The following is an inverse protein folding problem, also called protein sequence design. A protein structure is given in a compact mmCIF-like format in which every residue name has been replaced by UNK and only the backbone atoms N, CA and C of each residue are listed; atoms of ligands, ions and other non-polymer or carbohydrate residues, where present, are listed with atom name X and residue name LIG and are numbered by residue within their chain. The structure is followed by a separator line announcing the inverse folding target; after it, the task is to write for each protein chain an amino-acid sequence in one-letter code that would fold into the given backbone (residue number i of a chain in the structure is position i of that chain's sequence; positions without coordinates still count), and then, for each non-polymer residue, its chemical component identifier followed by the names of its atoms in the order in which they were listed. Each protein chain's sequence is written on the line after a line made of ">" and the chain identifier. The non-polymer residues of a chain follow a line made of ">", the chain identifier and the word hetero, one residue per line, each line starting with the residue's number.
data_IF_678211542477
#
_entry.id   IF_678211542477
#
_cell.length_a   1.000
_cell.length_b   1.000
_cell.length_c   1.000
_cell.angle_alpha   90.00
_cell.angle_beta   90.00
_cell.angle_gamma   90.00
#
_symmetry.space_group_name_H-M   'P 1'
#
loop_
_entity.id
_entity.type
_entity.pdbx_description
1 polymer ?
#
# COMPACT_ATOMS: atom_id res chain seq x y z
N UNK A 1 -27.42 3.46 9.71
CA UNK A 1 -28.76 3.92 8.87
C UNK A 1 -28.36 4.98 7.82
N UNK A 2 -26.90 5.25 7.68
CA UNK A 2 -26.81 5.63 6.32
C UNK A 2 -26.22 5.39 4.86
N UNK A 3 -25.57 4.38 5.07
CA UNK A 3 -25.06 3.35 3.75
C UNK A 3 -26.59 3.12 3.07
N UNK A 4 -27.71 2.62 3.61
CA UNK A 4 -28.62 2.18 3.15
C UNK A 4 -29.25 3.08 2.49
N UNK A 5 -29.06 4.39 2.25
CA UNK A 5 -29.89 5.47 1.39
C UNK A 5 -28.89 6.19 0.07
N UNK A 6 -28.39 4.98 -0.43
CA UNK A 6 -27.52 5.37 -1.56
C UNK A 6 -28.94 4.48 -2.59
N UNK A 7 -29.88 5.10 -2.97
CA UNK A 7 -31.03 4.72 -3.98
C UNK A 7 -30.24 5.84 -5.04
N UNK A 8 -29.57 5.95 -5.50
CA UNK A 8 -28.77 6.30 -6.70
C UNK A 8 -27.64 6.51 -6.69
N UNK A 9 -27.05 5.57 -7.88
CA UNK A 9 -25.86 5.19 -7.77
C UNK A 9 -24.95 6.18 -8.79
N UNK A 10 -25.98 7.61 -8.88
CA UNK A 10 -25.20 8.46 -9.95
C UNK A 10 -24.10 9.26 -9.39
N UNK A 11 -23.29 8.94 -7.89
CA UNK A 11 -22.46 9.69 -7.32
C UNK A 11 -21.25 8.91 -7.88
N UNK A 12 -21.23 7.59 -7.57
CA UNK A 12 -20.25 6.68 -8.26
C UNK A 12 -20.00 6.58 -9.45
N UNK A 13 -21.11 6.53 -10.63
CA UNK A 13 -20.96 6.80 -11.81
C UNK A 13 -19.95 8.07 -12.51
N UNK A 14 -20.49 9.01 -11.67
CA UNK A 14 -19.62 10.48 -12.15
C UNK A 14 -18.25 10.22 -11.61
N UNK A 15 -18.46 9.82 -10.42
CA UNK A 15 -16.79 9.72 -10.16
C UNK A 15 -15.45 8.58 -11.17
N UNK A 16 -16.60 7.40 -11.18
CA UNK A 16 -15.85 6.43 -12.02
C UNK A 16 -15.64 6.95 -13.56
N UNK A 17 -16.09 8.02 -13.94
CA UNK A 17 -16.08 8.52 -14.87
C UNK A 17 -14.75 9.64 -15.13
N UNK A 18 -14.85 10.32 -14.24
CA UNK A 18 -13.69 11.69 -13.81
C UNK A 18 -12.46 10.55 -13.62
N UNK A 19 -13.14 9.63 -12.57
CA UNK A 19 -11.20 9.09 -12.41
C UNK A 19 -11.20 7.75 -13.87
N UNK A 20 -11.84 7.94 -14.91
CA UNK A 20 -11.45 6.99 -16.13
C UNK A 20 -10.76 8.72 -17.27
N UNK A 21 -11.57 9.40 -16.83
CA UNK A 21 -11.07 10.61 -17.85
C UNK A 21 -9.54 11.40 -17.40
N UNK A 22 -9.68 11.28 -15.72
CA UNK A 22 -8.01 12.03 -15.26
C UNK A 22 -7.16 10.81 -15.56
N UNK A 23 -7.36 9.43 -15.37
CA UNK A 23 -6.25 8.13 -15.97
C UNK A 23 -5.84 8.81 -17.28
N UNK A 24 -7.05 8.67 -18.40
CA UNK A 24 -6.35 8.78 -19.91
C UNK A 24 -5.71 10.21 -19.70
N UNK A 25 -5.85 11.26 -18.98
CA UNK A 25 -4.99 12.68 -18.85
C UNK A 25 -3.48 12.22 -18.88
N UNK A 26 -3.50 11.35 -17.53
CA UNK A 26 -2.36 11.02 -17.33
C UNK A 26 -1.70 9.97 -18.13
N UNK A 27 -1.97 9.47 -19.69
CA UNK A 27 -1.63 8.64 -20.29
C UNK A 27 -1.37 6.97 -19.85
N UNK A 28 -2.57 6.68 -18.71
CA UNK A 28 -2.28 5.85 -18.13
C UNK A 28 -2.78 4.38 -19.17
N UNK A 29 -3.53 4.63 -20.16
CA UNK A 29 -3.38 3.72 -21.28
C UNK A 29 -2.80 3.13 -22.52
N UNK A 30 -1.64 4.57 -22.28
CA UNK A 30 -0.05 4.06 -23.09
C UNK A 30 0.76 3.46 -22.34
N UNK A 31 0.98 4.05 -20.87
CA UNK A 31 2.05 3.57 -20.23
C UNK A 31 1.76 2.55 -19.43
N UNK A 32 0.55 1.66 -19.62
CA UNK A 32 0.68 0.27 -19.30
C UNK A 32 1.77 -0.51 -20.04
N UNK A 33 1.49 -0.47 -21.16
CA UNK A 33 2.22 -1.63 -22.30
C UNK A 33 4.06 -1.10 -22.16
N UNK A 34 4.54 -0.21 -21.22
CA UNK A 34 5.52 0.66 -21.03
C UNK A 34 6.37 -0.37 -20.21
N UNK A 35 7.89 -0.83 -20.38
CA UNK A 35 8.87 -1.58 -19.24
C UNK A 35 9.12 -0.67 -18.21
N UNK A 36 9.49 -1.06 -17.45
CA UNK A 36 10.52 -0.43 -16.31
C UNK A 36 11.61 0.82 -17.09
N UNK A 37 11.13 2.29 -16.74
CA UNK A 37 11.24 2.70 -16.83
C UNK A 37 11.35 4.32 -16.03
N UNK A 38 12.34 5.36 -16.09
CA UNK A 38 12.07 6.71 -15.67
C UNK A 38 12.87 6.89 -13.57
N UNK A 39 12.39 7.33 -13.07
CA UNK A 39 12.33 7.33 -11.75
C UNK A 39 12.15 5.44 -10.89
N UNK A 40 13.65 5.53 -10.37
CA UNK A 40 13.37 4.15 -9.50
C UNK A 40 13.51 2.89 -10.46
N UNK A 41 13.84 3.18 -11.89
CA UNK A 41 14.06 2.05 -12.76
C UNK A 41 14.34 0.69 -12.14
N UNK A 42 15.72 0.57 -11.64
CA UNK A 42 16.29 -0.36 -11.38
C UNK A 42 14.98 -1.03 -10.23
N UNK A 43 14.62 -0.19 -9.58
CA UNK A 43 14.21 -1.42 -8.56
C UNK A 43 12.72 -1.88 -9.09
N UNK A 44 12.17 -1.37 -10.00
CA UNK A 44 11.15 -1.66 -11.01
C UNK A 44 11.57 -3.19 -11.84
N UNK A 45 12.68 -3.44 -12.37
CA UNK A 45 13.29 -4.23 -13.20
C UNK A 45 13.63 -5.09 -12.36
N UNK A 46 13.78 -5.50 -11.09
CA UNK A 46 14.01 -5.94 -9.88
C UNK A 46 12.96 -6.76 -9.42
N UNK A 47 11.98 -6.05 -9.03
CA UNK A 47 10.33 -6.49 -9.04
C UNK A 47 9.43 -7.33 -10.14
N UNK A 48 9.88 -6.86 -11.33
CA UNK A 48 9.24 -7.33 -12.52
C UNK A 48 10.21 -8.66 -12.67
N UNK A 49 11.53 -8.57 -12.56
CA UNK A 49 12.32 -10.14 -12.45
C UNK A 49 12.21 -11.06 -11.77
N UNK A 50 12.06 -10.87 -10.38
CA UNK A 50 11.20 -11.42 -9.15
C UNK A 50 9.83 -12.12 -9.77
N UNK A 51 8.96 -11.52 -10.39
CA UNK A 51 7.55 -11.77 -10.93
C UNK A 51 7.83 -13.37 -12.33
N UNK A 52 8.83 -12.42 -13.11
CA UNK A 52 9.04 -13.83 -14.35
C UNK A 52 9.96 -14.54 -13.59
N UNK A 53 10.61 -14.78 -12.66
CA UNK A 53 11.84 -15.83 -12.01
C UNK A 53 10.93 -16.62 -11.24
N UNK A 54 9.95 -16.45 -10.71
CA UNK A 54 8.70 -16.92 -10.21
C UNK A 54 7.82 -18.13 -11.25
N UNK A 55 7.59 -17.24 -12.19
CA UNK A 55 7.04 -18.08 -13.74
C UNK A 55 8.38 -18.94 -14.32
N UNK A 56 9.04 -18.58 -14.65
CA UNK A 56 9.96 -19.47 -15.49
C UNK A 56 10.88 -20.56 -14.41
N UNK A 57 10.97 -20.25 -13.09
CA UNK A 57 12.06 -21.12 -12.41
C UNK A 57 11.09 -22.32 -11.17
N UNK A 58 9.39 -22.16 -11.93
CA UNK A 58 8.81 -23.58 -11.15
C UNK A 58 7.93 -23.15 -9.60
N UNK A 59 7.84 -21.63 -9.62
CA UNK A 59 6.97 -21.35 -8.53
C UNK A 59 7.55 -21.28 -7.20
N UNK A 60 8.96 -21.46 -7.43
CA UNK A 60 9.14 -21.58 -5.58
C UNK A 60 8.89 -20.57 -4.44
N UNK A 61 8.25 -20.58 -3.89
CA UNK A 61 7.85 -19.37 -3.08
C UNK A 61 8.82 -18.77 -2.04
N UNK A 62 9.70 -20.01 -1.71
CA UNK A 62 10.59 -19.66 -0.71
C UNK A 62 11.89 -19.66 -1.65
N UNK A 63 11.86 -19.26 -2.74
CA UNK A 63 13.14 -19.12 -3.33
C UNK A 63 13.28 -18.17 -4.59
N UNK A 64 12.84 -16.65 -3.62
CA UNK A 64 13.50 -15.91 -4.59
C UNK A 64 14.15 -15.42 -5.46
N UNK A 65 14.21 -14.88 -6.60
CA UNK A 65 15.35 -15.06 -6.98
C UNK A 65 14.90 -13.33 -8.23
N UNK A 66 16.17 -12.59 -8.71
CA UNK A 66 15.99 -11.42 -9.33
C UNK A 66 17.19 -10.99 -10.18
N UNK A 67 16.84 -10.65 -11.88
CA UNK A 67 18.00 -10.19 -12.66
C UNK A 67 18.74 -9.70 -12.44
N UNK A 68 19.33 -9.26 -11.03
CA UNK A 68 20.29 -7.99 -10.65
C UNK A 68 21.29 -9.15 -9.74
N UNK A 69 22.46 -9.16 -10.70
CA UNK A 69 23.48 -10.33 -10.06
C UNK A 69 24.39 -9.07 -9.51
N UNK A 70 24.64 -8.27 -9.27
CA UNK A 70 25.73 -7.20 -8.72
C UNK A 70 25.00 -7.09 -7.26
N UNK A 71 24.21 -7.66 -6.94
CA UNK A 71 23.92 -7.77 -5.29
C UNK A 71 24.29 -8.96 -4.45
N UNK A 72 24.58 -9.67 -5.28
CA UNK A 72 25.05 -11.06 -4.56
C UNK A 72 26.22 -11.38 -5.65
N UNK A 73 27.58 -10.56 -5.97
CA UNK A 73 28.71 -10.80 -6.50
C UNK A 73 28.81 -11.15 -7.53
N UNK A 74 27.48 -11.35 -8.49
CA UNK A 74 27.45 -11.37 -9.48
C UNK A 74 27.05 -13.28 -9.93
N UNK A 75 27.16 -13.91 -9.37
CA UNK A 75 26.43 -15.19 -8.50
C UNK A 75 25.29 -15.86 -9.70
N UNK A 76 24.18 -15.87 -8.58
CA UNK A 76 23.12 -16.74 -8.82
C UNK A 76 21.83 -15.73 -8.49
N UNK A 77 22.06 -14.19 -8.32
CA UNK A 77 20.65 -13.62 -8.10
C UNK A 77 19.57 -13.82 -7.52
N UNK A 78 19.87 -14.97 -6.36
CA UNK A 78 19.32 -15.22 -5.36
C UNK A 78 19.07 -14.30 -4.03
N UNK A 79 18.04 -13.53 -4.22
CA UNK A 79 17.84 -12.05 -3.37
C UNK A 79 16.74 -12.25 -3.07
N UNK A 80 16.21 -12.25 -1.52
CA UNK A 80 14.79 -11.76 -1.07
C UNK A 80 14.79 -10.70 -0.57
N UNK A 81 13.28 -9.81 -1.22
CA UNK A 81 12.60 -8.82 -0.54
C UNK A 81 12.34 -8.96 0.46
N UNK A 82 12.38 -7.34 1.37
CA UNK A 82 11.76 -7.67 2.77
C UNK A 82 10.22 -7.92 2.79
N UNK A 83 9.31 -7.20 1.53
CA UNK A 83 8.49 -7.60 1.25
C UNK A 83 8.16 -8.93 0.79
N UNK A 84 6.77 -9.83 1.35
CA UNK A 84 6.39 -10.82 1.48
C UNK A 84 5.93 -10.74 -0.43
N UNK A 85 6.71 -11.88 -1.24
CA UNK A 85 6.86 -11.58 -2.09
C UNK A 85 4.80 -12.47 -2.92
N UNK A 86 4.36 -12.33 -2.17
CA UNK A 86 2.61 -12.75 -2.14
C UNK A 86 2.12 -12.05 -3.70
N UNK A 87 2.07 -10.91 -3.85
CA UNK A 87 2.07 -10.06 -5.26
C UNK A 87 2.98 -10.29 -6.27
N UNK A 88 4.11 -10.34 -6.34
CA UNK A 88 4.99 -11.15 -7.64
C UNK A 88 4.83 -12.47 -7.98
N UNK A 89 4.17 -13.26 -6.72
CA UNK A 89 4.03 -15.06 -7.00
C UNK A 89 2.59 -14.62 -7.69
N UNK A 90 1.66 -13.74 -7.18
CA UNK A 90 0.36 -13.70 -7.80
C UNK A 90 0.41 -13.20 -9.34
N UNK A 91 1.26 -12.71 -9.41
CA UNK A 91 1.60 -11.54 -11.04
C UNK A 91 2.33 -13.05 -11.69
N UNK A 92 3.40 -13.71 -11.60
CA UNK A 92 3.65 -15.30 -11.71
C UNK A 92 2.74 -15.76 -12.57
N UNK A 93 1.47 -16.07 -11.70
CA UNK A 93 0.11 -17.19 -11.43
C UNK A 93 -0.72 -16.69 -12.81
N UNK A 94 -0.96 -15.31 -12.83
CA UNK A 94 -1.41 -14.78 -14.29
C UNK A 94 -0.85 -14.85 -15.59
N UNK A 95 1.03 -14.99 -15.52
CA UNK A 95 2.08 -15.07 -16.86
C UNK A 95 1.67 -16.77 -16.91
N UNK A 96 1.22 -17.31 -15.91
CA UNK A 96 1.10 -18.70 -16.43
C UNK A 96 -0.17 -19.01 -17.05
N UNK A 97 -1.43 -18.17 -16.53
CA UNK A 97 -2.85 -18.29 -17.11
C UNK A 97 -2.63 -17.84 -18.63
N UNK A 98 -2.23 -16.47 -19.10
CA UNK A 98 -2.64 -15.66 -20.18
C UNK A 98 -1.13 -15.79 -20.76
N UNK A 99 0.09 -16.05 -20.31
CA UNK A 99 1.34 -16.18 -20.85
C UNK A 99 1.71 -14.54 -20.59
N UNK A 100 3.37 -14.45 -20.45
CA UNK A 100 4.00 -13.34 -20.11
C UNK A 100 3.54 -12.03 -21.02
N UNK A 101 3.46 -11.25 -20.04
CA UNK A 101 3.52 -9.98 -21.07
C UNK A 101 4.10 -8.86 -19.97
N UNK A 102 5.07 -8.06 -20.05
CA UNK A 102 5.14 -6.78 -18.78
C UNK A 102 3.68 -6.17 -18.44
N UNK A 103 2.97 -5.97 -19.42
CA UNK A 103 2.08 -5.09 -19.00
C UNK A 103 0.78 -5.81 -18.26
N UNK A 104 1.30 -6.79 -17.79
CA UNK A 104 -0.20 -7.63 -17.27
C UNK A 104 0.73 -6.94 -15.45
N UNK A 105 1.45 -6.93 -15.51
CA UNK A 105 2.04 -6.47 -13.74
C UNK A 105 1.73 -5.01 -13.64
N UNK A 106 1.86 -4.43 -14.40
CA UNK A 106 1.91 -2.79 -14.64
C UNK A 106 -0.02 -2.63 -14.50
N UNK A 107 -0.74 -3.36 -15.17
CA UNK A 107 -2.01 -3.48 -15.13
C UNK A 107 -2.71 -3.70 -14.07
N UNK A 108 -2.24 -4.50 -12.88
CA UNK A 108 -2.79 -5.18 -11.87
C UNK A 108 -2.30 -4.18 -10.79
N UNK A 109 -1.11 -3.89 -10.67
CA UNK A 109 -0.98 -2.91 -9.75
C UNK A 109 -1.77 -1.90 -9.82
N UNK A 110 -2.07 -1.10 -11.19
CA UNK A 110 -3.00 0.15 -11.42
C UNK A 110 -4.43 0.22 -11.07
N UNK A 111 -4.83 -1.24 -11.48
CA UNK A 111 -6.45 -1.67 -10.76
C UNK A 111 -6.36 -1.68 -9.08
N UNK A 112 -5.69 -2.09 -8.86
CA UNK A 112 -5.61 -2.46 -7.54
C UNK A 112 -5.29 -0.71 -6.83
N UNK A 113 -4.61 0.04 -7.47
CA UNK A 113 -4.26 1.56 -7.27
C UNK A 113 -5.35 2.26 -7.50
N UNK A 114 -6.07 2.32 -8.28
CA UNK A 114 -7.54 2.95 -8.67
C UNK A 114 -8.65 2.51 -7.83
N UNK A 115 -8.59 1.42 -7.49
CA UNK A 115 -9.83 0.40 -6.69
C UNK A 115 -9.30 0.98 -5.35
N UNK A 116 -8.47 1.56 -5.13
CA UNK A 116 -8.12 1.94 -3.34
C UNK A 116 -8.26 3.81 -3.01
N UNK A 117 -8.13 4.28 -4.59
CA UNK A 117 -8.68 5.76 -5.18
C UNK A 117 -10.40 5.55 -4.70
N UNK A 118 -10.67 4.39 -5.53
CA UNK A 118 -12.45 4.46 -5.75
C UNK A 118 -13.10 4.24 -3.80
N UNK A 119 -12.31 3.48 -3.37
CA UNK A 119 -12.39 3.43 -1.59
C UNK A 119 -12.38 4.52 -1.07
N UNK A 120 -11.27 4.96 -1.16
CA UNK A 120 -11.16 6.55 -0.68
C UNK A 120 -12.15 7.90 -1.03
N UNK A 121 -12.74 7.38 -1.95
CA UNK A 121 -13.83 7.97 -2.37
C UNK A 121 -15.15 7.99 -1.33
N UNK A 122 -15.23 6.71 -1.51
CA UNK A 122 -16.21 5.97 -0.61
C UNK A 122 -15.84 6.13 0.93
N UNK A 123 -14.76 6.43 1.53
CA UNK A 123 -14.75 7.15 3.08
C UNK A 123 -15.14 8.70 2.70
N UNK A 124 -14.65 8.86 1.89
CA UNK A 124 -15.14 10.80 1.57
C UNK A 124 -16.51 10.94 1.67
N UNK A 125 -17.30 10.05 1.38
CA UNK A 125 -19.06 9.83 1.09
C UNK A 125 -19.68 9.12 2.28
N UNK A 126 -18.53 8.71 3.09
CA UNK A 126 -18.87 8.43 4.65
C UNK A 126 -19.25 9.11 5.38
N UNK A 127 -17.62 10.05 5.36
CA UNK A 127 -17.76 11.21 6.44
C UNK A 127 -18.75 12.65 6.14
N UNK A 128 -18.53 12.94 4.39
CA UNK A 128 -18.99 13.96 4.09
C UNK A 128 -20.35 13.71 3.15
N UNK A 129 -21.57 14.37 3.58
CA UNK A 129 -22.63 14.60 2.80
C UNK A 129 -22.80 14.82 1.45
N UNK A 130 -21.91 15.58 1.24
CA UNK A 130 -21.54 16.54 -0.10
C UNK A 130 -20.78 15.56 -1.19
N UNK A 131 -21.70 15.30 -2.41
CA UNK A 131 -21.28 14.33 -3.09
C UNK A 131 -19.51 15.24 -3.98
N UNK A 132 -19.84 16.36 -4.57
CA UNK A 132 -18.79 17.24 -4.94
C UNK A 132 -17.39 17.21 -4.26
N UNK A 133 -17.47 17.62 -2.78
CA UNK A 133 -16.14 17.31 -1.99
C UNK A 133 -15.74 16.11 -1.61
N UNK A 134 -16.49 15.03 -1.67
CA UNK A 134 -16.15 13.50 -2.11
C UNK A 134 -15.18 13.25 -3.35
N UNK A 135 -15.99 13.89 -4.07
CA UNK A 135 -15.12 13.70 -5.55
C UNK A 135 -13.71 14.59 -5.49
N UNK A 136 -14.18 16.10 -5.46
CA UNK A 136 -13.18 16.53 -5.38
C UNK A 136 -11.70 16.17 -4.24
N UNK A 137 -11.89 16.23 -3.43
CA UNK A 137 -10.34 15.26 -2.38
C UNK A 137 -10.12 14.15 -2.72
N UNK A 138 -11.05 12.57 -3.52
CA UNK A 138 -10.24 12.06 -3.93
C UNK A 138 -9.38 12.13 -4.93
N UNK A 139 -10.26 13.04 -6.24
CA UNK A 139 -9.72 13.15 -7.18
C UNK A 139 -8.18 13.82 -6.37
N UNK A 140 -8.35 14.77 -5.74
CA UNK A 140 -6.97 15.76 -5.50
C UNK A 140 -6.00 14.74 -4.73
N UNK A 141 -6.24 13.82 -4.18
CA UNK A 141 -5.40 12.63 -3.86
C UNK A 141 -4.64 12.22 -5.41
N UNK A 142 -5.59 11.54 -5.95
CA UNK A 142 -5.40 10.71 -6.66
C UNK A 142 -3.94 11.51 -7.86
N UNK A 143 -4.10 12.71 -7.82
CA UNK A 143 -3.77 13.38 -9.08
C UNK A 143 -2.29 14.34 -8.26
N UNK A 144 -1.73 14.03 -7.15
CA UNK A 144 -0.94 13.80 -6.38
C UNK A 144 0.10 13.74 -7.34
N UNK A 145 1.59 14.38 -7.66
CA UNK A 145 2.63 13.62 -8.67
C UNK A 145 2.93 12.22 -8.50
N UNK A 146 3.36 12.22 -6.71
CA UNK A 146 3.60 11.02 -6.29
C UNK A 146 2.63 9.95 -6.38
N UNK A 147 1.65 9.96 -6.35
CA UNK A 147 0.62 8.74 -6.76
C UNK A 147 0.50 8.82 -7.73
N UNK A 148 0.17 9.67 -8.85
CA UNK A 148 -0.13 9.51 -10.37
C UNK A 148 1.35 8.76 -10.98
N UNK A 149 2.37 8.78 -10.69
CA UNK A 149 3.35 8.12 -11.41
C UNK A 149 3.86 6.84 -10.50
N UNK A 150 3.49 6.75 -9.31
CA UNK A 150 3.45 5.14 -8.05
C UNK A 150 2.55 4.43 -8.71
N UNK A 151 0.92 4.95 -9.07
CA UNK A 151 0.08 3.99 -9.04
C UNK A 151 0.12 3.33 -10.55
N UNK A 152 1.05 3.95 -11.81
CA UNK A 152 0.95 3.24 -12.53
C UNK A 152 2.69 2.92 -12.56
N UNK A 153 3.17 2.11 -12.00
CA UNK A 153 4.54 1.56 -12.03
C UNK A 153 4.64 -0.35 -12.09
N UNK A 154 6.15 -0.67 -11.52
CA UNK A 154 6.17 -2.13 -11.19
C UNK A 154 6.79 -2.26 -9.83
N UNK A 155 6.17 -1.14 -8.68
CA UNK A 155 6.04 -1.12 -7.34
C UNK A 155 4.97 -1.32 -6.64
N UNK A 156 5.13 -2.43 -5.31
CA UNK A 156 3.79 -2.69 -4.90
C UNK A 156 3.24 -1.85 -3.71
N UNK A 157 4.29 -0.58 -3.55
CA UNK A 157 3.86 0.96 -2.17
C UNK A 157 2.39 1.16 -2.91
N UNK A 158 1.98 1.57 -4.17
CA UNK A 158 0.56 1.85 -4.51
C UNK A 158 -0.12 0.54 -4.29
N UNK A 159 0.09 -0.38 -4.19
CA UNK A 159 -0.71 -1.10 -3.91
C UNK A 159 -1.13 -1.62 -2.46
N UNK A 160 -0.43 -1.71 -2.01
CA UNK A 160 -0.31 -1.65 -0.06
C UNK A 160 -0.88 -0.77 0.12
N UNK A 161 -0.18 0.56 -0.04
CA UNK A 161 -1.35 1.87 0.06
C UNK A 161 -2.88 1.47 0.15
N UNK A 162 -2.81 1.01 -1.30
CA UNK A 162 -4.94 0.85 -2.03
C UNK A 162 -5.47 0.00 -0.79
N UNK A 163 -4.66 -0.94 -0.56
CA UNK A 163 -4.99 -2.42 0.44
C UNK A 163 -5.21 -1.81 1.64
N UNK A 164 -4.64 -0.56 1.97
CA UNK A 164 -4.66 -0.10 3.81
C UNK A 164 -5.92 1.13 3.59
N UNK A 165 -5.98 1.31 2.60
CA UNK A 165 -7.16 2.53 2.61
C UNK A 165 -8.59 1.68 2.28
N UNK A 166 -8.49 0.66 1.82
CA UNK A 166 -9.69 -0.48 1.76
C UNK A 166 -9.98 -1.26 2.86
N UNK A 167 -8.76 -1.44 3.62
CA UNK A 167 -9.33 -1.76 5.02
C UNK A 167 -9.38 -0.90 5.93
N UNK A 168 -9.31 0.47 5.79
CA UNK A 168 -9.86 1.55 6.38
C UNK A 168 -10.87 1.72 6.25
N UNK A 169 -11.75 1.46 4.75
CA UNK A 169 -13.10 1.65 5.00
C UNK A 169 -14.07 0.44 5.18
N UNK A 170 -13.43 -0.66 5.90
CA UNK A 170 -13.99 -2.29 6.30
C UNK A 170 -13.91 -1.97 7.83
N UNK A 171 -13.10 -0.88 8.28
CA UNK A 171 -13.12 -0.71 9.33
C UNK A 171 -13.98 0.26 9.97
N UNK A 172 -14.15 0.86 9.19
CA UNK A 172 -15.24 2.13 9.50
C UNK A 172 -16.51 1.65 9.32
N UNK A 173 -16.84 0.56 8.94
CA UNK A 173 -18.27 -0.07 8.81
C UNK A 173 -18.08 -1.18 9.88
N UNK A 174 -17.11 -1.60 10.27
CA UNK A 174 -17.12 -2.43 11.96
C UNK A 174 -17.40 -1.91 12.92
N UNK A 175 -16.59 -0.08 12.72
CA UNK A 175 -17.19 0.93 13.60
C UNK A 175 -18.50 1.08 13.39
N UNK A 176 -19.36 1.05 12.58
CA UNK A 176 -20.80 1.68 12.45
C UNK A 176 -21.40 0.65 12.38
N UNK A 177 -21.45 -0.76 12.28
CA UNK A 177 -22.49 -1.74 12.01
C UNK A 177 -22.35 -2.76 13.04
N UNK A 178 -21.01 -2.70 14.02
CA UNK A 178 -20.62 -3.72 15.13
C UNK A 178 -20.35 -5.50 15.19
N UNK A 179 -20.27 -5.03 13.43
CA UNK A 179 -20.23 -7.14 12.98
C UNK A 179 -18.87 -6.84 12.54
N UNK A 180 -18.15 -8.11 13.56
CA UNK A 180 -16.45 -8.11 13.66
C UNK A 180 -16.36 -9.06 12.07
N UNK A 181 -17.32 -9.62 11.33
CA UNK A 181 -16.92 -9.53 10.16
C UNK A 181 -16.18 -8.47 9.22
N UNK A 182 -16.40 -7.32 9.79
CA UNK A 182 -15.79 -6.22 8.97
C UNK A 182 -14.34 -6.14 9.48
N UNK A 183 -14.34 -6.11 10.85
CA UNK A 183 -12.76 -6.26 11.41
C UNK A 183 -11.95 -7.20 10.69
N UNK A 184 -12.52 -8.30 10.98
CA UNK A 184 -11.59 -9.42 10.32
C UNK A 184 -11.36 -8.78 8.33
N UNK A 185 -12.44 -8.37 7.84
CA UNK A 185 -11.98 -8.09 6.64
C UNK A 185 -10.80 -7.03 6.54
N UNK A 186 -10.98 -5.77 7.30
CA UNK A 186 -10.25 -4.72 7.24
C UNK A 186 -8.72 -5.62 7.80
N UNK A 187 -8.75 -6.59 8.79
CA UNK A 187 -7.46 -7.14 9.41
C UNK A 187 -6.66 -8.05 8.08
N UNK A 188 -7.55 -8.52 7.11
CA UNK A 188 -7.22 -9.28 6.26
C UNK A 188 -6.52 -8.49 5.10
N UNK A 189 -6.86 -6.84 5.15
CA UNK A 189 -6.54 -6.26 4.33
C UNK A 189 -5.48 -5.67 4.40
N UNK A 190 -4.92 -5.54 5.56
CA UNK A 190 -3.64 -4.86 6.51
C UNK A 190 -2.92 -5.84 6.09
N UNK A 191 -3.17 -7.25 6.64
CA UNK A 191 -2.51 -7.97 5.87
C UNK A 191 -1.34 -8.34 4.79
N UNK A 192 -2.42 -7.91 3.80
CA UNK A 192 -1.95 -8.01 2.30
C UNK A 192 -0.81 -6.87 2.00
N UNK A 193 -1.82 -5.72 2.81
CA UNK A 193 -0.84 -4.05 2.41
C UNK A 193 0.70 -4.61 3.74
N UNK A 194 0.10 -4.93 4.46
CA UNK A 194 1.95 -5.17 5.38
C UNK A 194 2.76 -5.91 4.68
N UNK A 195 2.49 -7.33 3.98
CA UNK A 195 3.01 -8.17 3.26
C UNK A 195 3.26 -7.92 1.79
N UNK A 196 2.71 -6.44 1.52
CA UNK A 196 3.31 -5.67 0.14
C UNK A 196 4.37 -4.44 0.71
N UNK A 197 4.26 -4.36 1.75
CA UNK A 197 4.80 -3.33 2.47
C UNK A 197 4.74 -3.06 3.65
N UNK A 198 5.85 -3.20 4.56
CA UNK A 198 6.58 -3.27 5.94
C UNK A 198 5.26 -2.18 6.64
N UNK A 199 5.74 -1.06 6.03
CA UNK A 199 5.17 0.20 6.53
C UNK A 199 3.13 0.19 6.64
N UNK A 200 2.71 -0.54 5.87
CA UNK A 200 1.43 -0.93 6.18
C UNK A 200 1.24 -1.07 7.58
N UNK A 201 1.79 -1.65 7.99
CA UNK A 201 1.63 -2.08 9.51
C UNK A 201 1.63 -0.68 10.79
N UNK A 202 1.75 0.26 9.84
CA UNK A 202 1.42 1.64 10.77
C UNK A 202 -0.34 1.90 10.92
N UNK A 203 -1.03 0.96 10.15
CA UNK A 203 -2.50 0.91 10.10
C UNK A 203 -3.07 -0.28 11.54
N UNK A 204 -2.71 -0.99 11.20
CA UNK A 204 -2.21 -2.01 12.60
C UNK A 204 -1.73 -1.64 13.61
N UNK A 205 -0.96 -0.41 14.05
CA UNK A 205 -0.66 0.44 15.34
C UNK A 205 -1.46 1.55 15.63
N UNK A 206 -2.32 1.48 14.52
CA UNK A 206 -3.33 2.93 14.77
C UNK A 206 -4.57 2.01 15.51
N UNK A 207 -4.68 1.20 15.01
CA UNK A 207 -5.88 0.36 15.51
C UNK A 207 -5.73 -0.14 17.25
N UNK A 208 -4.45 -1.11 17.21
CA UNK A 208 -3.64 -1.09 18.55
C UNK A 208 -3.76 -0.01 19.49
N UNK A 209 -3.84 1.11 19.11
CA UNK A 209 -3.90 2.49 19.71
C UNK A 209 -4.99 2.59 20.30
N UNK A 210 -6.08 2.71 19.20
CA UNK A 210 -7.39 2.71 19.51
C UNK A 210 -8.18 1.52 20.49
N UNK A 211 -7.40 0.32 20.40
CA UNK A 211 -7.82 -0.55 21.34
C UNK A 211 -7.31 -0.24 22.73
N UNK A 212 -5.60 -0.01 22.59
CA UNK A 212 -5.11 0.84 24.36
C UNK A 212 -6.52 1.37 24.92
N UNK A 213 -6.39 2.56 24.05
CA UNK A 213 -7.32 3.58 24.42
C UNK A 213 -9.11 3.77 25.14
N UNK A 214 -9.27 2.45 24.62
CA UNK A 214 -10.41 2.24 24.91
C UNK A 214 -10.53 0.97 26.25
N UNK A 215 -9.69 0.28 26.14
CA UNK A 215 -9.57 -0.97 27.55
C UNK A 215 -9.07 -0.21 28.32
N UNK A 216 -8.27 0.88 28.26
CA UNK A 216 -7.81 1.66 29.36
C UNK A 216 -9.37 2.78 29.88
N UNK A 217 -10.20 3.10 29.27
CA UNK A 217 -11.10 3.75 29.53
C UNK A 217 -10.65 4.94 29.10
N UNK A 218 -9.58 5.78 28.16
CA UNK A 218 -9.53 7.01 27.98
C UNK A 218 -10.24 7.63 26.78
N UNK A 219 -10.75 7.03 26.18
CA UNK A 219 -11.43 6.81 25.48
C UNK A 219 -12.62 6.07 24.86
N UNK A 220 -13.97 6.05 24.24
CA UNK A 220 -14.90 5.93 23.30
C UNK A 220 -14.99 6.28 22.69
N UNK A 221 -14.68 4.76 21.44
CA UNK A 221 -14.61 5.43 19.84
C UNK A 221 -16.18 5.33 18.97
N UNK A 222 -17.17 4.38 20.08
CA UNK A 222 -18.57 4.38 19.56
C UNK A 222 -19.70 4.65 20.91
N UNK A 223 -20.38 5.27 20.29
CA UNK A 223 -21.60 5.96 21.14
C UNK A 223 -22.43 4.77 21.77
N UNK A 224 -21.68 4.73 23.03
CA UNK A 224 -23.15 4.33 24.13
C UNK A 224 -22.28 2.52 24.11
N UNK A 225 -21.38 2.03 23.56
CA UNK A 225 -20.98 0.39 23.70
C UNK A 225 -19.19 0.93 23.19
N UNK A 226 -18.75 -0.38 23.52
CA UNK A 226 -17.57 -0.51 23.41
C UNK A 226 -17.46 -1.52 21.89
N UNK A 227 -16.61 -0.66 21.09
CA UNK A 227 -16.23 -0.50 19.40
C UNK A 227 -15.40 -2.47 19.87
N UNK A 228 -14.68 -2.64 20.87
CA UNK A 228 -13.65 -3.58 21.32
C UNK A 228 -14.06 -4.72 21.74
N UNK A 229 -15.27 -5.79 21.10
CA UNK A 229 -15.99 -6.28 22.90
C UNK A 229 -14.92 -7.63 22.88
N UNK A 230 -14.05 -8.14 22.24
CA UNK A 230 -13.58 -9.67 22.29
C UNK A 230 -12.34 -8.66 22.66
N UNK A 231 -11.27 -9.51 24.09
CA UNK A 231 -10.34 -8.97 24.87
C UNK A 231 -9.14 -9.79 24.13
N UNK A 232 -9.44 -10.78 23.86
CA UNK A 232 -8.70 -12.00 22.86
C UNK A 232 -8.26 -12.18 21.34
N UNK A 233 -9.24 -12.24 20.75
CA UNK A 233 -9.40 -11.79 19.29
C UNK A 233 -9.05 -11.11 18.75
N UNK A 234 -9.66 -9.72 19.00
CA UNK A 234 -9.11 -8.58 18.22
C UNK A 234 -7.42 -8.32 18.71
N UNK A 235 -6.52 -8.85 20.09
CA UNK A 235 -5.39 -8.48 19.91
C UNK A 235 -4.29 -9.70 19.34
N UNK A 236 -5.20 -10.90 19.53
CA UNK A 236 -4.91 -12.13 18.80
C UNK A 236 -4.62 -11.91 17.53
N UNK A 237 -5.45 -11.03 16.68
CA UNK A 237 -5.28 -10.81 15.28
C UNK A 237 -4.46 -9.81 14.51
N UNK A 238 -4.42 -9.15 15.64
CA UNK A 238 -3.34 -7.80 15.28
C UNK A 238 -1.59 -8.19 15.53
N UNK A 239 -1.66 -8.98 16.84
CA UNK A 239 -0.28 -9.83 16.78
C UNK A 239 0.01 -10.54 15.87
N UNK A 240 -0.63 -11.20 15.22
CA UNK A 240 -0.59 -12.20 14.52
C UNK A 240 -0.12 -11.55 13.09
N UNK A 241 -0.73 -10.36 12.54
CA UNK A 241 -0.42 -9.71 11.51
C UNK A 241 1.04 -9.30 11.50
N UNK A 242 1.94 -8.98 12.60
CA UNK A 242 3.06 -8.36 12.78
C UNK A 242 4.26 -9.74 13.26
N UNK A 243 3.25 -10.73 13.45
CA UNK A 243 4.13 -11.83 13.91
C UNK A 243 4.36 -12.83 12.51
N UNK A 244 3.38 -12.90 11.43
CA UNK A 244 3.78 -13.22 9.96
C UNK A 244 4.40 -12.39 9.10
N UNK A 245 4.52 -11.28 9.42
CA UNK A 245 5.02 -10.08 8.63
C UNK A 245 7.25 -10.05 9.31
N UNK A 246 7.04 -10.18 10.37
CA UNK A 246 8.81 -10.83 11.16
C UNK A 246 9.26 -11.35 10.54
N UNK A 247 7.89 -12.58 10.58
CA UNK A 247 8.82 -13.94 10.74
C UNK A 247 9.23 -13.80 8.88
N UNK A 248 8.73 -13.06 8.26
CA UNK A 248 9.36 -12.97 6.63
C UNK A 248 10.43 -12.20 6.29
N UNK A 249 10.47 -10.89 7.42
CA UNK A 249 11.84 -10.22 7.46
C UNK A 249 12.97 -10.99 8.32
N UNK A 250 12.66 -12.01 9.32
CA UNK A 250 13.26 -13.23 9.00
C UNK A 250 14.32 -13.99 8.47
N UNK A 251 13.41 -14.60 7.78
CA UNK A 251 13.00 -15.26 6.74
C UNK A 251 14.70 -15.12 5.93
N UNK A 252 13.82 -13.48 5.04
CA UNK A 252 14.52 -12.99 4.11
C UNK A 252 15.91 -12.34 4.71
N UNK A 253 16.39 -12.01 5.84
CA UNK A 253 18.10 -11.75 6.42
C UNK A 253 18.47 -12.89 6.33
N UNK A 254 17.74 -14.35 6.70
CA UNK A 254 18.75 -15.19 6.90
C UNK A 254 18.71 -15.58 5.23
N UNK A 255 17.87 -15.55 4.44
CA UNK A 255 18.18 -15.88 3.09
C UNK A 255 18.98 -15.04 2.72
N UNK A 256 19.01 -13.57 2.45
CA UNK A 256 20.10 -13.05 1.81
C UNK A 256 21.38 -13.14 2.42
N UNK A 257 21.60 -13.26 3.81
CA UNK A 257 22.78 -13.65 4.87
C UNK A 257 23.53 -15.05 3.77
N UNK A 258 22.83 -16.25 3.77
CA UNK A 258 23.24 -17.31 3.41
C UNK A 258 23.39 -17.54 1.52
N UNK A 259 22.82 -16.70 1.15
CA UNK A 259 23.54 -16.08 -0.55
C UNK A 259 24.22 -14.86 -0.53
N UNK A 260 24.43 -14.74 0.16
CA UNK A 260 25.26 -13.31 -0.15
C UNK A 260 24.58 -12.06 -0.52
N UNK A 261 23.81 -11.98 -0.34
CA UNK A 261 23.26 -11.09 -1.04
C UNK A 261 22.74 -9.39 -0.52
N UNK A 262 23.62 -8.30 -0.84
CA UNK A 262 23.82 -7.48 0.09
C UNK A 262 22.31 -6.24 -0.64
N UNK A 263 21.74 -6.04 -1.39
CA UNK A 263 20.94 -5.71 -2.24
C UNK A 263 19.62 -5.47 -1.27
N UNK A 264 18.90 -6.55 -1.14
CA UNK A 264 17.55 -6.00 -0.30
C UNK A 264 18.35 -6.09 0.95
N UNK A 265 18.76 -5.23 1.80
CA UNK A 265 19.10 -5.24 3.16
C UNK A 265 18.20 -5.01 3.79
N UNK A 266 17.73 -5.81 4.69
CA UNK A 266 17.14 -5.41 6.27
C UNK A 266 17.44 -4.41 7.10
N UNK A 267 18.57 -3.79 6.58
CA UNK A 267 19.13 -2.54 7.68
C UNK A 267 18.80 -1.24 7.94
N UNK A 268 18.14 -1.56 9.57
CA UNK A 268 17.57 -0.16 9.86
C UNK A 268 18.67 0.96 10.23
N UNK A 269 18.49 1.60 9.68
CA UNK A 269 19.12 3.25 10.07
C UNK A 269 18.19 3.63 11.33
N UNK A 270 18.85 3.91 12.49
CA UNK A 270 19.00 4.37 13.35
C UNK A 270 18.44 6.07 13.53
N UNK A 271 17.64 6.93 13.79
CA UNK A 271 17.70 8.61 13.70
C UNK A 271 19.26 8.64 15.06
N UNK A 272 19.11 7.93 16.36
CA UNK A 272 20.19 8.02 17.01
C UNK A 272 21.14 7.77 16.83
N UNK A 273 21.40 7.53 15.80
CA UNK A 273 23.08 7.40 15.23
C UNK A 273 23.58 8.14 13.81
N UNK A 274 22.42 9.31 13.53
CA UNK A 274 23.12 10.44 13.10
C UNK A 274 23.53 11.40 13.59
N UNK A 275 24.56 12.37 12.68
CA UNK A 275 25.32 13.24 13.09
C UNK A 275 24.10 14.39 13.21
N UNK A 276 24.56 15.89 13.97
CA UNK A 276 23.57 17.17 14.00
C UNK A 276 23.66 16.78 12.23
N UNK A 277 24.43 16.92 11.60
CA UNK A 277 24.61 17.43 10.14
C UNK A 277 23.73 16.44 9.19
N UNK A 278 23.81 15.16 9.16
CA UNK A 278 23.27 14.47 8.54
C UNK A 278 21.50 14.83 9.12
N UNK A 279 21.25 15.02 9.93
CA UNK A 279 19.88 15.44 10.68
C UNK A 279 19.21 16.37 10.05
N UNK A 280 19.77 17.47 9.80
CA UNK A 280 19.28 18.50 8.91
C UNK A 280 19.51 18.21 7.62
N UNK A 281 20.27 17.26 7.07
CA UNK A 281 20.48 16.99 5.72
C UNK A 281 19.12 16.33 5.45
N UNK A 282 18.34 15.52 6.46
CA UNK A 282 17.11 15.03 6.43
C UNK A 282 16.10 15.12 6.17
N UNK A 283 16.01 16.66 7.21
CA UNK A 283 15.15 17.41 7.41
C UNK A 283 14.80 18.64 5.57
N UNK A 284 16.03 18.57 5.35
CA UNK A 284 16.03 19.83 4.28
C UNK A 284 15.37 18.73 2.86
N UNK A 285 15.78 17.39 3.21
CA UNK A 285 15.39 16.49 1.99
C UNK A 285 13.88 16.23 2.00
N UNK A 286 13.67 16.21 3.63
CA UNK A 286 12.03 15.77 3.77
C UNK A 286 11.46 17.39 3.36
N UNK A 287 11.73 18.37 3.47
CA UNK A 287 11.16 20.00 2.78
C UNK A 287 11.56 20.06 1.78
N UNK A 288 12.52 19.51 0.92
CA UNK A 288 11.87 19.85 -0.32
C UNK A 288 11.13 18.63 -0.80
N UNK A 289 11.65 17.27 -0.44
CA UNK A 289 10.51 16.13 -1.47
C UNK A 289 8.87 16.79 -0.88
N UNK A 290 8.74 16.63 0.33
CA UNK A 290 7.25 16.87 0.54
C UNK A 290 6.37 17.94 0.21
N UNK A 291 7.31 19.59 0.34
CA UNK A 291 6.52 20.50 0.00
C UNK A 291 6.92 21.03 -1.37
N UNK A 292 7.40 20.55 -1.74
CA UNK A 292 7.97 21.11 -3.31
C UNK A 292 7.66 20.08 -4.81
N UNK A 293 7.54 18.91 -3.67
CA UNK A 293 7.06 17.83 -5.18
C UNK A 293 5.84 17.11 -4.79
N UNK A 294 5.24 16.74 -3.77
CA UNK A 294 4.10 16.27 -3.32
C UNK A 294 2.65 16.59 -4.05
N UNK A 295 2.37 17.95 -3.87
CA UNK A 295 1.86 19.11 -4.05
C UNK A 295 2.17 20.27 -4.12
N UNK A 296 1.83 20.96 -5.32
CA UNK A 296 1.96 22.53 -5.57
C UNK A 296 1.11 23.39 -4.22
N UNK A 297 2.34 24.33 -4.17
CA UNK A 297 2.18 25.32 -2.71
C UNK A 297 0.59 26.12 -2.64
N UNK A 298 0.22 26.57 -3.85
CA UNK A 298 -1.42 26.37 -3.94
C UNK A 298 -2.13 25.56 -3.41
N UNK A 299 -1.95 24.23 -3.38
CA UNK A 299 -3.01 23.33 -2.83
C UNK A 299 -2.48 23.23 -1.01
N UNK A 300 -1.44 23.38 -0.63
CA UNK A 300 -0.50 23.38 0.66
C UNK A 300 -1.45 24.74 1.28
N UNK A 301 -1.46 25.87 0.74
CA UNK A 301 -2.04 26.86 1.21
C UNK A 301 -3.23 27.22 1.21
N UNK A 302 -4.36 26.09 0.27
CA UNK A 302 -5.68 25.84 0.40
C UNK A 302 -6.07 24.97 1.39
N UNK A 303 -5.12 24.32 1.58
CA UNK A 303 -5.45 23.15 2.75
C UNK A 303 -5.44 23.75 4.13
N UNK A 304 -4.62 24.69 4.12
CA UNK A 304 -4.28 25.66 5.66
C UNK A 304 -5.40 26.45 5.60
N UNK A 305 -6.00 26.87 5.14
CA UNK A 305 -7.36 27.81 5.35
C UNK A 305 -8.46 27.40 5.41
N UNK A 306 -8.40 25.78 5.00
CA UNK A 306 -10.01 25.01 4.82
C UNK A 306 -9.99 24.86 6.64
#
# INVERSE_FOLDING_TARGET
>A
MLILRMKKNYPVLIFLLFLAIVSVFYNYDEIIFLRPQSIHKWRQSDNASLALNYYQNGMHFFSPETHNLTSDGGTSGKCCPSEIPVFYYFIALLYKLFGYHDSIFRLLNTLIFLLGIFYLFRIFRYFLTDVFWSIALALLFFTSPVLVYYGNNFLSNSSSFAFSIIGWYYFFRFAEESENKWFYVSMLLFLIAAASKVTALFSVFAIAGMYFFEITGLTQFAKGQKLFQSKIRIPASMISIVAIVGSWILFASYYNQKHGCTYFSTTIFPVWDLTGDEIVGVLEGIRNLWLEQYFHASVLVFLSIC
#
